data_IF_670687333966
#
_entry.id   IF_670687333966
#
_cell.length_a   1.000
_cell.length_b   1.000
_cell.length_c   1.000
_cell.angle_alpha   90.00
_cell.angle_beta   90.00
_cell.angle_gamma   90.00
#
_symmetry.space_group_name_H-M   'P 1'
#
loop_
_entity.id
_entity.type
_entity.pdbx_description
1 polymer ?
#
# COMPACT_ATOMS: atom_id res chain seq x y z
N UNK A 1 -41.51 70.55 6.98
CA UNK A 1 -41.24 72.09 6.52
C UNK A 1 -40.15 72.28 7.64
N UNK A 2 -39.71 72.75 7.75
CA UNK A 2 -38.46 73.87 8.84
C UNK A 2 -38.95 73.55 10.10
N UNK A 3 -37.80 73.21 11.03
CA UNK A 3 -36.26 73.97 11.47
C UNK A 3 -35.40 73.42 12.31
N UNK A 4 -34.24 73.63 12.06
CA UNK A 4 -33.42 73.45 13.38
C UNK A 4 -33.18 74.06 14.36
N UNK A 5 -32.59 73.56 15.53
CA UNK A 5 -32.36 74.07 16.85
C UNK A 5 -31.80 73.53 17.43
N UNK A 6 -30.03 73.03 17.37
CA UNK A 6 -28.78 74.01 18.02
C UNK A 6 -28.89 73.24 19.25
N UNK A 7 -27.70 73.00 19.15
CA UNK A 7 -26.61 72.62 20.11
C UNK A 7 -26.40 73.73 21.07
N UNK A 8 -25.67 73.92 22.05
CA UNK A 8 -24.78 73.83 22.98
C UNK A 8 -24.38 73.46 24.16
N UNK A 9 -23.28 72.56 24.96
CA UNK A 9 -22.29 72.67 25.85
C UNK A 9 -23.15 72.96 27.17
N UNK A 10 -22.35 72.21 28.22
CA UNK A 10 -20.84 73.02 29.34
C UNK A 10 -20.66 72.01 30.23
N UNK A 11 -19.49 72.31 30.85
CA UNK A 11 -18.51 71.48 30.84
C UNK A 11 -18.28 70.87 32.52
N UNK A 12 -17.33 70.00 32.55
CA UNK A 12 -16.01 70.27 33.61
C UNK A 12 -16.18 69.51 34.74
N UNK A 13 -15.71 68.72 35.28
CA UNK A 13 -15.02 68.91 36.87
C UNK A 13 -13.15 68.06 36.54
N UNK A 14 -12.69 68.09 35.90
CA UNK A 14 -11.09 67.41 36.78
C UNK A 14 -10.83 67.70 38.28
N UNK A 15 -9.94 66.24 38.66
CA UNK A 15 -9.22 66.45 39.48
C UNK A 15 -9.56 64.94 40.04
N UNK A 16 -8.13 64.24 39.83
CA UNK A 16 -6.43 64.68 40.24
C UNK A 16 -5.51 63.55 39.61
N UNK A 17 -4.32 64.18 38.65
CA UNK A 17 -2.84 63.52 38.88
C UNK A 17 -2.11 63.99 39.74
N UNK A 18 -1.63 63.07 40.57
CA UNK A 18 -0.22 62.11 39.50
C UNK A 18 0.42 61.05 39.89
N UNK A 19 1.88 60.63 39.27
CA UNK A 19 2.48 60.05 39.56
C UNK A 19 2.61 58.14 39.70
N UNK A 20 3.50 57.09 39.14
CA UNK A 20 4.74 57.40 38.33
C UNK A 20 4.47 56.35 37.65
N UNK A 21 5.10 56.01 36.30
CA UNK A 21 5.96 54.73 36.06
C UNK A 21 6.14 53.31 36.08
N UNK A 22 4.91 52.91 34.39
CA UNK A 22 6.02 52.13 33.40
C UNK A 22 5.96 50.80 34.02
N UNK A 23 4.97 49.89 33.79
CA UNK A 23 5.50 48.34 33.75
C UNK A 23 3.99 48.03 33.19
N UNK A 24 3.99 48.08 31.36
CA UNK A 24 2.05 47.72 30.80
C UNK A 24 3.20 47.20 29.16
N UNK A 25 4.70 47.59 29.03
CA UNK A 25 4.89 46.93 27.73
C UNK A 25 5.84 46.12 27.53
N UNK A 26 6.42 45.39 28.66
CA UNK A 26 6.86 44.09 28.50
C UNK A 26 6.05 42.84 28.63
N UNK A 27 5.34 42.78 29.29
CA UNK A 27 4.15 41.27 29.48
C UNK A 27 3.54 40.53 28.08
N UNK A 28 3.78 41.49 27.24
CA UNK A 28 2.58 41.11 26.08
C UNK A 28 4.27 40.65 24.82
N UNK A 29 5.51 40.69 24.69
CA UNK A 29 6.13 40.01 24.14
C UNK A 29 6.85 38.36 24.77
N UNK A 30 6.42 38.48 26.22
CA UNK A 30 7.12 36.72 26.51
C UNK A 30 6.32 36.08 26.27
N UNK A 31 4.66 36.21 26.14
CA UNK A 31 3.63 35.05 25.48
C UNK A 31 3.89 35.02 24.11
N UNK A 32 4.54 35.73 23.29
CA UNK A 32 4.36 35.41 22.17
C UNK A 32 6.04 34.58 21.64
N UNK A 33 6.70 34.29 22.49
CA UNK A 33 7.99 33.62 22.22
C UNK A 33 7.85 31.81 23.18
N UNK A 34 6.82 32.07 23.43
CA UNK A 34 6.82 30.60 24.48
C UNK A 34 6.29 29.72 23.24
N UNK A 35 5.31 30.20 22.51
CA UNK A 35 4.62 29.73 21.61
C UNK A 35 4.98 29.00 20.57
N UNK A 36 6.80 29.07 19.86
CA UNK A 36 6.95 28.99 19.25
C UNK A 36 8.39 28.11 19.24
N UNK A 37 8.45 27.62 20.39
CA UNK A 37 9.36 26.42 20.68
C UNK A 37 8.59 25.03 21.16
N UNK A 38 7.31 25.06 20.58
CA UNK A 38 6.44 23.53 21.10
C UNK A 38 5.98 22.83 19.81
N UNK A 39 6.86 22.71 18.46
CA UNK A 39 6.42 22.62 17.40
C UNK A 39 7.60 22.03 16.15
N UNK A 40 9.05 21.71 16.98
CA UNK A 40 9.83 20.73 16.41
C UNK A 40 9.39 19.82 17.11
N UNK A 41 8.07 19.00 16.39
CA UNK A 41 8.00 17.40 16.79
C UNK A 41 9.92 17.54 15.95
N UNK A 42 10.39 16.30 17.22
CA UNK A 42 11.62 15.52 16.57
C UNK A 42 11.39 15.29 15.50
N UNK A 43 11.42 15.46 14.10
CA UNK A 43 11.58 14.52 13.21
C UNK A 43 11.74 13.49 13.51
N UNK A 44 11.25 12.60 13.66
CA UNK A 44 11.36 11.21 13.62
C UNK A 44 12.55 10.71 12.12
N UNK A 45 13.61 10.57 13.15
CA UNK A 45 14.64 10.15 12.29
C UNK A 45 14.52 8.49 11.84
N UNK A 46 13.14 7.90 11.50
CA UNK A 46 12.81 7.37 11.00
C UNK A 46 13.63 7.19 9.40
N UNK A 47 14.11 5.87 8.86
CA UNK A 47 14.31 6.39 7.39
C UNK A 47 12.72 5.61 7.51
N UNK A 48 12.26 6.79 6.10
CA UNK A 48 10.82 6.53 5.69
C UNK A 48 11.21 5.26 4.56
N UNK A 49 12.04 4.96 4.22
CA UNK A 49 12.03 3.46 3.95
C UNK A 49 12.19 2.34 4.62
N UNK A 50 10.64 1.56 5.06
CA UNK A 50 11.08 0.64 5.65
C UNK A 50 11.72 -0.85 5.38
N UNK A 51 11.19 -0.76 3.75
CA UNK A 51 12.00 -2.09 3.36
C UNK A 51 12.28 -1.92 2.27
N UNK A 52 13.67 -2.72 0.99
CA UNK A 52 14.01 -2.36 -0.26
C UNK A 52 14.36 -3.81 -0.29
N UNK A 53 14.33 -4.01 -1.80
CA UNK A 53 14.44 -5.22 -2.50
C UNK A 53 14.69 -5.05 -3.47
N UNK A 54 16.21 -4.81 -4.24
CA UNK A 54 16.30 -5.08 -5.81
C UNK A 54 17.24 -6.01 -6.41
N UNK A 55 17.45 -7.23 -5.55
CA UNK A 55 17.79 -8.36 -5.74
C UNK A 55 19.50 -8.09 -6.26
N UNK A 56 20.14 -6.86 -5.96
CA UNK A 56 21.33 -6.39 -6.45
C UNK A 56 22.96 -6.97 -6.49
N UNK A 57 22.34 -8.06 -4.89
CA UNK A 57 23.38 -8.89 -4.00
C UNK A 57 23.91 -9.94 -5.13
N UNK A 58 23.44 -10.58 -6.24
CA UNK A 58 24.05 -11.64 -6.94
C UNK A 58 22.86 -12.02 -7.80
N UNK A 59 22.79 -13.20 -9.09
CA UNK A 59 22.25 -13.89 -9.33
C UNK A 59 22.28 -15.09 -9.50
N UNK A 60 21.34 -15.76 -10.03
CA UNK A 60 20.88 -17.71 -9.92
C UNK A 60 20.31 -17.71 -8.63
N UNK A 61 20.44 -19.03 -8.10
CA UNK A 61 19.09 -20.20 -7.01
C UNK A 61 19.69 -20.47 -6.21
N UNK A 62 21.09 -19.68 -5.83
CA UNK A 62 21.64 -19.26 -4.21
C UNK A 62 21.00 -18.63 -3.32
N UNK A 63 21.04 -19.50 -2.34
CA UNK A 63 19.88 -18.74 -1.06
C UNK A 63 20.44 -17.31 -0.65
N UNK A 64 21.53 -16.53 -0.94
CA UNK A 64 22.14 -15.57 -1.23
C UNK A 64 21.41 -14.60 -2.46
N UNK A 65 21.51 -14.91 -3.44
CA UNK A 65 20.81 -14.08 -4.27
C UNK A 65 19.15 -13.83 -4.11
N UNK A 66 18.36 -15.40 -3.70
CA UNK A 66 17.32 -14.98 -3.99
C UNK A 66 17.10 -14.30 -2.50
N UNK A 67 17.72 -14.47 -1.66
CA UNK A 67 17.21 -13.59 -0.55
C UNK A 67 18.04 -12.06 -0.22
N UNK A 68 18.62 -11.92 -1.23
CA UNK A 68 18.96 -10.69 -1.76
C UNK A 68 20.32 -9.84 -0.78
N UNK A 69 21.07 -11.12 -0.53
CA UNK A 69 22.05 -10.95 0.25
C UNK A 69 21.20 -11.04 2.02
N UNK A 70 20.14 -11.60 2.45
CA UNK A 70 19.82 -11.84 3.54
C UNK A 70 18.92 -10.79 3.95
N UNK A 71 18.61 -9.95 3.44
CA UNK A 71 17.68 -8.60 3.25
C UNK A 71 15.88 -9.52 3.59
N UNK A 72 15.87 -10.47 2.88
CA UNK A 72 14.62 -10.87 3.13
C UNK A 72 15.01 -11.89 4.10
N UNK A 73 14.44 -12.25 5.22
CA UNK A 73 14.61 -12.90 6.52
C UNK A 73 13.54 -14.35 6.81
N UNK A 74 13.24 -14.26 5.68
CA UNK A 74 12.45 -15.47 5.89
C UNK A 74 12.35 -16.09 3.84
N UNK A 75 13.04 -17.47 3.89
CA UNK A 75 12.53 -17.96 2.64
C UNK A 75 12.37 -19.68 3.08
N UNK A 76 11.37 -19.58 2.11
CA UNK A 76 10.81 -21.14 1.86
C UNK A 76 10.81 -21.88 0.70
N UNK A 77 11.22 -23.11 0.56
CA UNK A 77 11.09 -23.85 -0.36
C UNK A 77 10.27 -25.20 -0.48
N UNK A 78 8.84 -25.27 -0.65
CA UNK A 78 7.97 -26.28 -0.37
C UNK A 78 7.73 -27.27 -1.55
N UNK A 79 8.97 -27.92 -1.71
CA UNK A 79 9.54 -28.71 -2.95
C UNK A 79 9.68 -30.29 -2.75
N UNK A 80 9.30 -30.46 -1.39
CA UNK A 80 8.63 -32.37 -1.08
C UNK A 80 10.41 -32.81 -1.01
N UNK A 81 11.53 -31.98 -1.56
CA UNK A 81 12.99 -32.69 -0.98
C UNK A 81 13.10 -33.14 -2.64
N UNK A 82 12.34 -32.69 -3.91
CA UNK A 82 12.61 -32.87 -5.05
C UNK A 82 13.63 -32.47 -6.12
N UNK A 83 14.26 -31.43 -5.19
CA UNK A 83 15.74 -31.03 -5.67
C UNK A 83 14.92 -29.28 -6.49
N UNK A 84 14.15 -28.89 -7.09
CA UNK A 84 13.24 -28.09 -7.91
C UNK A 84 13.00 -27.33 -7.07
N UNK A 85 13.77 -26.20 -7.62
CA UNK A 85 13.37 -24.67 -7.37
C UNK A 85 13.30 -23.89 -7.95
N UNK A 86 11.93 -23.40 -7.39
CA UNK A 86 10.72 -22.30 -7.58
C UNK A 86 11.83 -20.83 -8.04
N UNK A 87 12.74 -20.27 -7.00
CA UNK A 87 12.81 -18.93 -7.14
C UNK A 87 14.47 -19.04 -7.63
N UNK A 88 14.31 -18.04 -8.56
CA UNK A 88 16.12 -17.81 -8.64
C UNK A 88 16.15 -15.90 -9.19
N UNK A 89 17.43 -15.48 -8.98
CA UNK A 89 17.25 -14.04 -9.75
C UNK A 89 17.70 -13.98 -11.10
N UNK A 90 17.76 -13.00 -11.52
CA UNK A 90 18.16 -13.09 -13.05
C UNK A 90 17.80 -11.48 -13.43
N UNK A 91 19.02 -11.07 -14.51
CA UNK A 91 18.88 -10.07 -14.75
C UNK A 91 17.53 -8.82 -16.02
N UNK A 92 17.24 -8.13 -15.90
CA UNK A 92 16.51 -7.25 -17.26
C UNK A 92 15.32 -7.41 -15.98
N UNK A 93 14.92 -6.42 -14.69
CA UNK A 93 14.23 -5.89 -14.44
C UNK A 93 14.06 -4.18 -14.88
N UNK A 94 12.81 -3.72 -14.61
CA UNK A 94 13.21 -2.29 -14.88
C UNK A 94 13.72 -1.19 -14.04
N UNK A 95 14.56 -0.59 -14.54
CA UNK A 95 15.64 0.66 -13.91
C UNK A 95 16.75 -0.04 -14.36
N UNK A 96 17.34 -1.28 -14.69
CA UNK A 96 18.43 -1.79 -14.90
C UNK A 96 18.97 -3.02 -13.43
N UNK A 97 17.24 -3.41 -12.83
CA UNK A 97 17.38 -4.25 -11.44
C UNK A 97 17.33 -5.19 -12.12
N UNK A 98 17.96 -6.43 -11.06
CA UNK A 98 17.52 -7.59 -11.11
C UNK A 98 16.14 -7.87 -10.77
N UNK A 99 15.78 -8.79 -11.21
CA UNK A 99 14.70 -9.54 -10.97
C UNK A 99 14.22 -10.86 -10.16
N UNK A 100 13.69 -11.15 -9.04
CA UNK A 100 13.25 -12.67 -8.94
C UNK A 100 12.38 -12.98 -9.70
N UNK A 101 12.61 -14.28 -10.50
CA UNK A 101 11.91 -15.29 -11.27
C UNK A 101 11.39 -16.55 -10.35
N UNK A 102 9.92 -16.55 -10.03
CA UNK A 102 9.64 -17.93 -9.63
C UNK A 102 8.56 -18.02 -10.91
N UNK A 103 8.81 -19.80 -10.54
CA UNK A 103 8.47 -20.99 -11.70
C UNK A 103 7.55 -21.37 -11.61
N UNK A 104 5.93 -21.54 -12.17
CA UNK A 104 4.71 -22.04 -12.32
C UNK A 104 4.97 -23.88 -12.11
N UNK A 105 5.08 -24.82 -11.06
CA UNK A 105 4.95 -26.08 -11.25
C UNK A 105 4.26 -27.33 -10.72
N UNK A 106 2.82 -26.23 -10.73
CA UNK A 106 1.25 -27.03 -10.60
C UNK A 106 1.16 -26.50 -8.75
N UNK A 107 0.06 -27.44 -8.50
CA UNK A 107 0.11 -27.24 -6.82
C UNK A 107 0.45 -28.19 -6.07
N UNK A 108 1.37 -28.71 -6.08
CA UNK A 108 2.78 -29.52 -5.15
C UNK A 108 3.80 -29.06 -5.15
N UNK A 109 4.19 -27.54 -5.92
CA UNK A 109 5.53 -26.77 -5.17
C UNK A 109 4.82 -25.16 -5.13
N UNK A 110 5.62 -25.15 -4.36
CA UNK A 110 5.33 -23.80 -3.49
C UNK A 110 6.77 -23.21 -2.82
N UNK A 111 6.73 -21.63 -3.17
CA UNK A 111 8.13 -21.07 -2.67
C UNK A 111 7.67 -19.61 -2.17
N UNK A 112 7.99 -18.95 -1.19
CA UNK A 112 7.96 -17.61 -1.40
C UNK A 112 9.59 -17.12 -0.04
N UNK A 113 9.13 -15.73 0.08
CA UNK A 113 10.22 -14.84 0.67
C UNK A 113 9.16 -13.71 1.55
N UNK A 114 9.38 -14.01 2.57
CA UNK A 114 8.41 -12.81 3.72
C UNK A 114 9.57 -12.13 4.28
N UNK A 115 9.16 -10.52 3.99
CA UNK A 115 9.53 -9.82 5.43
C UNK A 115 8.68 -9.52 6.65
N UNK A 116 9.09 -9.98 8.08
CA UNK A 116 8.29 -9.59 9.04
C UNK A 116 8.71 -8.41 9.41
N UNK A 117 7.84 -7.52 10.25
CA UNK A 117 7.83 -6.06 11.28
C UNK A 117 8.52 -5.31 10.08
N UNK A 118 7.78 -4.78 8.59
CA UNK A 118 8.18 -4.14 7.77
C UNK A 118 7.41 -2.56 8.49
N UNK A 119 6.58 -2.66 9.29
CA UNK A 119 5.92 -1.49 9.62
C UNK A 119 5.73 -2.06 11.32
N UNK A 120 5.34 -0.46 12.29
CA UNK A 120 4.62 -1.28 13.66
C UNK A 120 3.05 -1.46 13.21
N UNK A 121 2.43 -1.86 13.61
CA UNK A 121 1.00 -2.21 13.99
C UNK A 121 0.52 -0.92 13.92
N UNK A 122 -0.83 -0.92 13.01
CA UNK A 122 -1.78 -0.11 12.74
C UNK A 122 -1.24 1.48 12.13
N UNK A 123 -0.07 0.88 11.22
CA UNK A 123 0.88 2.35 10.61
C UNK A 123 0.20 2.54 9.38
N UNK A 124 0.26 3.65 8.92
CA UNK A 124 0.05 3.91 7.15
C UNK A 124 1.02 3.43 6.65
N UNK A 125 1.21 2.82 5.32
CA UNK A 125 2.66 2.51 4.45
C UNK A 125 2.09 3.10 2.91
N UNK A 126 3.33 2.55 2.32
CA UNK A 126 2.98 2.72 0.67
C UNK A 126 3.40 1.23 0.12
N UNK A 127 3.24 0.46 -0.56
CA UNK A 127 4.25 -0.41 -1.22
C UNK A 127 4.34 -0.07 -2.83
N UNK A 128 5.69 -0.45 -3.13
CA UNK A 128 5.70 -0.58 -4.39
C UNK A 128 6.62 -1.68 -4.87
N UNK A 129 5.91 -2.67 -6.02
CA UNK A 129 6.94 -3.59 -6.42
C UNK A 129 6.46 -3.37 -8.14
N UNK A 130 7.54 -3.98 -9.01
CA UNK A 130 7.47 -4.25 -10.33
C UNK A 130 6.74 -5.96 -10.74
N UNK A 131 5.75 -6.31 -11.25
CA UNK A 131 5.80 -7.30 -11.78
C UNK A 131 5.51 -7.76 -13.59
N UNK A 132 6.15 -8.89 -13.67
CA UNK A 132 5.85 -9.59 -15.45
C UNK A 132 5.22 -10.47 -15.19
N UNK A 133 4.16 -11.26 -15.76
CA UNK A 133 4.27 -12.39 -15.73
C UNK A 133 3.98 -13.24 -17.33
N UNK A 134 4.51 -13.97 -17.17
CA UNK A 134 4.54 -15.08 -18.50
C UNK A 134 3.79 -16.30 -18.23
N UNK A 135 3.45 -16.67 -17.06
CA UNK A 135 2.44 -18.20 -16.79
C UNK A 135 1.00 -17.73 -17.02
N UNK A 136 0.77 -18.64 -17.76
CA UNK A 136 -0.09 -19.02 -18.29
C UNK A 136 -1.44 -20.30 -17.65
N UNK A 137 -1.23 -20.31 -16.18
CA UNK A 137 -2.45 -20.46 -15.27
C UNK A 137 -2.98 -20.13 -15.35
N UNK A 138 -4.45 -20.74 -15.61
CA UNK A 138 -6.20 -20.26 -15.55
C UNK A 138 -6.43 -20.13 -13.75
N UNK A 139 -5.49 -20.55 -12.97
CA UNK A 139 -5.97 -20.56 -11.56
C UNK A 139 -5.55 -19.17 -10.47
N UNK A 140 -6.44 -19.29 -10.12
CA UNK A 140 -5.77 -17.26 -9.45
C UNK A 140 -4.90 -17.54 -8.09
N UNK A 141 -3.81 -17.44 -7.79
CA UNK A 141 -2.70 -17.47 -7.35
C UNK A 141 -2.79 -16.32 -6.46
N UNK A 142 -2.17 -16.53 -4.91
CA UNK A 142 -1.88 -15.49 -3.97
C UNK A 142 -0.50 -15.15 -4.40
N UNK A 143 0.13 -13.98 -5.00
CA UNK A 143 2.06 -14.20 -5.11
C UNK A 143 1.95 -13.22 -4.40
N UNK A 144 1.29 -11.95 -3.89
CA UNK A 144 1.83 -10.75 -3.25
C UNK A 144 0.88 -11.08 -1.95
N UNK A 145 1.36 -11.06 -0.94
CA UNK A 145 0.19 -10.74 0.12
C UNK A 145 1.22 -10.19 1.70
N UNK A 146 0.50 -10.28 2.95
CA UNK A 146 0.76 -9.27 3.83
C UNK A 146 1.65 -10.28 4.17
N UNK A 147 0.70 -11.58 4.74
CA UNK A 147 1.50 -13.12 5.69
C UNK A 147 1.26 -14.07 4.36
N UNK A 148 2.08 -15.09 4.25
CA UNK A 148 2.19 -16.24 3.13
C UNK A 148 1.12 -17.34 3.86
N UNK A 149 0.89 -17.27 4.98
CA UNK A 149 -0.05 -17.78 5.63
C UNK A 149 -1.66 -17.22 6.33
N UNK A 150 -1.69 -15.90 6.30
CA UNK A 150 -2.63 -15.09 6.61
C UNK A 150 -3.30 -14.51 5.14
N UNK A 151 -3.95 -15.42 4.05
CA UNK A 151 -4.01 -14.74 2.58
C UNK A 151 -5.34 -14.36 2.75
N UNK A 152 -6.07 -14.25 3.90
CA UNK A 152 -7.48 -13.96 4.88
C UNK A 152 -7.05 -12.53 4.67
N UNK A 153 -5.96 -12.00 5.23
CA UNK A 153 -5.63 -10.50 5.68
C UNK A 153 -6.03 -9.56 4.87
N UNK A 154 -5.02 -9.76 3.90
CA UNK A 154 -4.64 -8.81 3.20
C UNK A 154 -4.00 -9.84 1.48
N UNK A 155 -4.55 -9.76 0.75
CA UNK A 155 -3.50 -10.07 -1.25
C UNK A 155 -3.19 -8.99 -1.47
N UNK A 156 -2.38 -8.52 -2.16
CA UNK A 156 -2.23 -7.53 -3.08
C UNK A 156 -2.27 -8.00 -4.55
N UNK A 157 -1.85 -9.21 -4.61
CA UNK A 157 -1.59 -9.22 -5.93
C UNK A 157 -1.82 -11.07 -6.25
N UNK A 158 -3.42 -11.41 -6.57
CA UNK A 158 -4.30 -12.58 -7.10
C UNK A 158 -4.34 -12.86 -8.50
N UNK A 159 -3.68 -13.55 -9.00
CA UNK A 159 -3.43 -13.57 -10.42
C UNK A 159 -3.58 -14.39 -10.98
N UNK A 160 -4.35 -14.41 -12.45
CA UNK A 160 -4.25 -15.69 -13.05
C UNK A 160 -4.43 -15.55 -15.05
N UNK A 161 -4.14 -16.30 -15.72
CA UNK A 161 -4.26 -16.24 -17.06
C UNK A 161 -6.04 -16.14 -17.63
N UNK A 162 -6.07 -15.55 -18.28
CA UNK A 162 -7.29 -15.19 -19.35
C UNK A 162 -6.71 -15.55 -21.07
N UNK A 163 -7.54 -15.74 -21.94
CA UNK A 163 -7.01 -15.90 -23.41
C UNK A 163 -6.07 -15.06 -23.90
N UNK A 164 -6.47 -13.64 -23.61
CA UNK A 164 -5.51 -12.60 -24.34
C UNK A 164 -4.35 -11.76 -23.37
N UNK A 165 -4.23 -12.62 -22.26
CA UNK A 165 -3.33 -12.00 -21.06
C UNK A 165 -3.67 -12.28 -19.64
N UNK A 166 -3.47 -11.51 -18.96
CA UNK A 166 -3.48 -12.24 -17.45
C UNK A 166 -4.64 -10.96 -16.97
N UNK A 167 -5.11 -11.48 -15.85
CA UNK A 167 -5.96 -10.50 -14.96
C UNK A 167 -5.44 -10.77 -13.50
N UNK A 168 -6.06 -10.09 -12.50
CA UNK A 168 -5.72 -9.59 -11.01
C UNK A 168 -6.77 -8.52 -10.31
N UNK A 169 -6.60 -9.00 -9.14
CA UNK A 169 -6.89 -8.54 -8.09
C UNK A 169 -6.94 -8.48 -6.85
N UNK A 170 -7.20 -7.66 -5.83
CA UNK A 170 -6.39 -7.71 -4.45
C UNK A 170 -8.01 -8.57 -3.80
N UNK A 171 -7.39 -9.17 -2.66
CA UNK A 171 -8.27 -10.36 -1.81
C UNK A 171 -8.16 -9.62 -0.47
N UNK A 172 -9.25 -8.97 0.10
CA UNK A 172 -9.29 -8.31 1.44
C UNK A 172 -11.10 -9.70 2.00
N UNK A 173 -10.28 -10.30 2.93
CA UNK A 173 -11.23 -11.10 3.71
C UNK A 173 -11.19 -10.62 5.17
N UNK A 174 -10.03 -9.96 5.32
CA UNK A 174 -10.33 -8.90 6.37
C UNK A 174 -10.41 -9.89 8.21
N UNK A 175 -11.52 -9.18 8.70
CA UNK A 175 -12.09 -10.37 9.96
C UNK A 175 -12.57 -11.28 9.55
N UNK A 176 -13.03 -12.05 8.27
CA UNK A 176 -14.18 -12.45 8.14
C UNK A 176 -14.49 -12.19 6.37
N UNK A 177 -14.71 -13.41 5.61
CA UNK A 177 -15.04 -12.82 4.49
C UNK A 177 -16.53 -12.56 4.18
N UNK A 178 -16.96 -11.40 3.50
CA UNK A 178 -17.73 -10.71 3.46
C UNK A 178 -18.20 -10.46 2.14
N UNK A 179 -19.23 -11.53 1.20
CA UNK A 179 -19.65 -12.01 -0.28
C UNK A 179 -20.27 -10.69 -0.35
N UNK A 180 -20.02 -9.60 -1.70
CA UNK A 180 -19.38 -9.60 -2.64
C UNK A 180 -18.30 -8.93 -2.29
N UNK A 181 -17.27 -8.39 -1.18
CA UNK A 181 -16.59 -7.25 -1.04
C UNK A 181 -15.29 -8.14 -0.47
N UNK A 182 -15.15 -9.74 -0.82
CA UNK A 182 -13.96 -10.28 -0.67
C UNK A 182 -12.60 -9.69 -1.56
N UNK A 183 -12.93 -9.80 -2.70
CA UNK A 183 -12.50 -9.42 -4.10
C UNK A 183 -12.60 -8.17 -4.52
N UNK A 184 -11.35 -7.50 -4.89
CA UNK A 184 -11.70 -6.16 -6.12
C UNK A 184 -10.56 -6.15 -6.57
N UNK A 185 -11.27 -6.00 -8.04
CA UNK A 185 -10.01 -5.77 -9.46
C UNK A 185 -10.98 -5.11 -10.75
N UNK A 186 -9.86 -4.56 -11.42
CA UNK A 186 -10.17 -4.27 -12.64
C UNK A 186 -10.48 -4.69 -13.66
N UNK A 187 -11.66 -4.66 -14.53
CA UNK A 187 -11.92 -5.20 -15.79
C UNK A 187 -10.68 -4.46 -16.60
N UNK A 188 -9.40 -5.18 -16.25
CA UNK A 188 -8.74 -4.90 -17.43
C UNK A 188 -7.31 -6.01 -17.55
N UNK A 189 -6.90 -6.62 -18.94
CA UNK A 189 -6.55 -7.38 -19.36
C UNK A 189 -4.88 -6.94 -19.30
N UNK A 190 -4.38 -7.52 -18.70
CA UNK A 190 -2.74 -7.10 -18.72
C UNK A 190 -2.06 -8.14 -20.27
N UNK A 191 -1.27 -7.60 -20.65
CA UNK A 191 -0.10 -8.45 -21.60
C UNK A 191 0.41 -9.24 -20.56
N UNK A 192 1.09 -10.62 -21.39
CA UNK A 192 1.88 -11.12 -20.77
C UNK A 192 3.07 -10.77 -21.41
N UNK A 193 4.22 -10.88 -21.01
CA UNK A 193 5.77 -10.87 -21.18
C UNK A 193 6.20 -9.12 -20.63
N UNK A 194 4.64 -8.43 -20.38
CA UNK A 194 5.77 -6.94 -20.47
C UNK A 194 5.15 -6.96 -18.59
N UNK A 195 6.48 -5.73 -18.61
CA UNK A 195 6.15 -5.21 -17.00
C UNK A 195 5.49 -4.21 -16.76
N UNK A 196 4.92 -4.27 -15.61
CA UNK A 196 4.07 -2.94 -15.14
C UNK A 196 4.33 -2.94 -13.31
N UNK A 197 3.99 -1.77 -12.90
CA UNK A 197 4.05 -1.20 -11.48
C UNK A 197 2.91 -1.32 -10.78
N UNK A 198 3.17 -1.44 -9.63
CA UNK A 198 1.79 -2.04 -8.77
C UNK A 198 2.38 -0.99 -7.93
N UNK A 199 1.43 0.11 -6.99
CA UNK A 199 1.78 0.71 -5.79
C UNK A 199 -0.09 0.30 -4.84
N UNK A 200 0.15 0.34 -3.68
CA UNK A 200 -0.95 0.48 -3.13
C UNK A 200 -0.24 1.25 -1.68
N UNK A 201 -1.35 1.41 -1.29
CA UNK A 201 -1.56 2.38 -0.39
C UNK A 201 -2.54 1.97 1.06
N UNK A 202 -1.99 1.24 2.25
CA UNK A 202 -2.59 1.17 3.46
C UNK A 202 -2.88 2.30 4.43
N UNK A 203 -4.14 2.72 4.03
CA UNK A 203 -4.63 3.72 5.44
C UNK A 203 -5.29 3.47 6.67
N UNK A 204 -4.92 3.23 7.62
CA UNK A 204 -5.48 2.77 8.54
C UNK A 204 -7.08 3.96 9.14
N UNK A 205 -7.65 3.89 9.14
CA UNK A 205 -9.43 4.71 9.49
C UNK A 205 -9.25 4.45 11.02
N UNK A 206 -9.27 3.16 11.36
CA UNK A 206 -8.85 3.50 12.81
C UNK A 206 -7.68 1.64 13.41
N UNK A 207 -7.42 1.31 14.54
CA UNK A 207 -6.41 0.73 14.54
C UNK A 207 -6.62 -1.02 13.82
N UNK A 208 -7.92 -1.46 13.26
CA UNK A 208 -8.39 -2.66 13.17
C UNK A 208 -8.56 -2.11 11.49
N UNK A 209 -9.20 -1.31 10.53
CA UNK A 209 -9.80 -1.45 9.53
C UNK A 209 -9.03 -0.04 8.74
N UNK A 210 -8.87 -0.24 7.34
CA UNK A 210 -8.09 -0.14 6.52
C UNK A 210 -9.13 0.58 4.81
N UNK A 211 -8.65 1.53 4.26
CA UNK A 211 -9.03 1.40 3.00
C UNK A 211 -7.58 1.72 2.62
N UNK A 212 -7.44 0.56 1.20
CA UNK A 212 -6.52 0.25 0.08
C UNK A 212 -6.87 1.05 -0.95
N UNK A 213 -5.29 1.94 -1.27
CA UNK A 213 -5.73 3.01 -2.72
C UNK A 213 -4.10 2.27 -3.29
N UNK A 214 -4.88 1.96 -4.53
CA UNK A 214 -4.48 1.87 -5.41
C UNK A 214 -4.04 2.40 -6.59
N UNK A 215 -2.35 1.85 -7.33
CA UNK A 215 -2.29 2.88 -8.36
C UNK A 215 -1.16 1.70 -9.32
N UNK A 216 -1.44 1.66 -10.66
CA UNK A 216 -1.09 0.51 -11.77
C UNK A 216 -0.99 1.17 -12.91
N UNK A 217 0.37 0.99 -13.15
CA UNK A 217 1.06 1.78 -14.24
C UNK A 217 1.64 0.85 -15.52
N UNK A 218 1.96 1.04 -16.62
CA UNK A 218 2.39 0.50 -17.26
C UNK A 218 3.85 0.61 -17.73
N UNK A 219 4.66 -0.32 -18.35
CA UNK A 219 5.96 -0.36 -18.83
C UNK A 219 6.45 1.39 -19.13
N UNK A 220 5.73 2.41 -19.65
CA UNK A 220 5.87 4.00 -19.98
C UNK A 220 6.15 4.56 -18.93
N UNK A 221 5.21 4.50 -17.79
CA UNK A 221 5.27 5.48 -16.46
C UNK A 221 3.89 5.53 -16.66
N UNK A 222 2.64 5.40 -17.68
CA UNK A 222 1.30 6.09 -17.47
C UNK A 222 0.67 4.87 -16.36
N UNK A 223 -0.40 5.65 -15.89
CA UNK A 223 -1.47 5.02 -15.21
C UNK A 223 -2.87 4.44 -15.98
N UNK A 224 -2.43 3.29 -15.61
CA UNK A 224 -3.62 2.85 -16.82
C UNK A 224 -4.97 2.05 -15.84
N UNK A 225 -4.73 1.95 -14.44
CA UNK A 225 -5.85 1.88 -13.22
C UNK A 225 -5.62 2.68 -11.53
N UNK A 226 -6.51 2.93 -11.50
CA UNK A 226 -6.57 3.19 -9.58
C UNK A 226 -7.71 2.64 -9.19
N UNK A 227 -8.13 3.47 -7.75
CA UNK A 227 -9.46 3.04 -6.92
C UNK A 227 -10.67 3.11 -7.49
N UNK A 228 -11.27 3.49 -8.30
CA UNK A 228 -12.04 4.07 -9.51
C UNK A 228 -12.31 2.50 -10.55
N UNK A 229 -11.19 1.56 -10.65
CA UNK A 229 -11.37 1.14 -11.64
C UNK A 229 -11.28 -0.50 -10.80
N UNK A 230 -11.33 -0.64 -9.45
CA UNK A 230 -11.07 -1.53 -8.99
C UNK A 230 -12.58 -1.66 -8.56
N UNK A 231 -13.06 -2.57 -9.48
CA UNK A 231 -14.68 -2.97 -8.67
C UNK A 231 -15.05 -4.58 -7.94
N UNK A 232 -15.63 -4.48 -7.30
CA UNK A 232 -16.27 -5.13 -6.59
C UNK A 232 -16.56 -6.87 -6.91
N UNK A 233 -16.15 -7.92 -6.57
CA UNK A 233 -16.74 -9.29 -7.09
C UNK A 233 -17.99 -9.86 -7.44
N UNK A 234 -18.60 -9.99 -8.52
CA UNK A 234 -19.53 -9.74 -9.25
C UNK A 234 -20.17 -8.85 -9.39
N UNK A 235 -19.66 -7.57 -10.21
CA UNK A 235 -19.81 -6.40 -10.21
C UNK A 235 -21.26 -6.40 -11.11
N UNK A 236 -22.14 -5.62 -10.57
CA UNK A 236 -23.28 -4.98 -11.51
C UNK A 236 -24.44 -6.64 -11.41
N UNK A 237 -23.83 -7.86 -10.36
CA UNK A 237 -24.62 -8.91 -10.08
C UNK A 237 -24.80 -8.90 -8.85
N UNK A 238 -24.26 -8.87 -7.84
CA UNK A 238 -24.33 -8.74 -6.50
C UNK A 238 -24.42 -7.63 -5.57
N UNK A 239 -26.07 -7.76 -5.23
CA UNK A 239 -25.99 -6.46 -4.39
C UNK A 239 -25.64 -6.53 -3.09
N UNK A 240 -24.55 -5.40 -2.56
CA UNK A 240 -24.31 -5.20 -0.94
C UNK A 240 -24.34 -4.03 -0.69
N UNK A 241 -25.81 -3.65 0.61
CA UNK A 241 -25.82 -2.65 0.83
C UNK A 241 -26.74 -1.54 -0.24
N UNK A 242 -27.92 -2.40 -0.85
CA UNK A 242 -28.24 -1.65 -1.76
C UNK A 242 -27.40 -1.25 -3.01
N UNK A 243 -26.51 -1.41 -3.73
CA UNK A 243 -26.05 -1.62 -4.47
C UNK A 243 -24.91 -2.39 -5.30
N UNK A 244 -24.39 -2.77 -6.17
CA UNK A 244 -23.82 -3.82 -6.76
C UNK A 244 -22.63 -3.45 -7.69
N UNK A 245 -22.95 -1.99 -8.08
CA UNK A 245 -21.34 -1.12 -8.45
C UNK A 245 -20.71 -0.49 -7.83
N UNK A 246 -19.82 -1.33 -6.66
CA UNK A 246 -19.41 -0.91 -5.58
C UNK A 246 -17.31 -0.58 -6.19
N UNK A 247 -17.22 0.40 -6.55
CA UNK A 247 -15.96 0.62 -6.52
C UNK A 247 -14.81 1.27 -5.48
N UNK A 248 -13.54 0.20 -5.39
CA UNK A 248 -13.01 1.35 -4.30
C UNK A 248 -13.21 2.58 -3.89
N UNK A 249 -13.05 3.16 -4.83
CA UNK A 249 -13.45 4.50 -4.49
C UNK A 249 -15.21 5.09 -4.30
N UNK A 250 -15.53 4.55 -4.59
CA UNK A 250 -17.35 4.53 -4.17
C UNK A 250 -17.59 4.18 -3.03
N UNK A 251 -16.53 3.10 -2.33
CA UNK A 251 -17.16 2.55 -1.59
C UNK A 251 -16.66 3.31 -0.50
N UNK A 252 -15.10 4.01 -0.38
CA UNK A 252 -14.45 4.88 0.89
C UNK A 252 -15.08 6.02 0.35
N UNK A 253 -15.75 6.88 -0.78
CA UNK A 253 -16.75 7.86 -0.23
C UNK A 253 -17.75 7.77 0.56
N UNK A 254 -18.36 6.50 0.46
CA UNK A 254 -19.51 6.11 1.47
C UNK A 254 -19.16 6.00 2.69
N UNK A 255 -18.21 6.46 3.38
CA UNK A 255 -17.54 6.06 4.52
C UNK A 255 -17.10 4.77 4.72
N UNK A 256 -17.32 3.73 3.98
CA UNK A 256 -16.45 2.15 4.45
C UNK A 256 -15.06 2.11 4.69
N UNK A 257 -14.68 0.63 5.54
CA UNK A 257 -13.31 0.84 5.22
C UNK A 257 -13.44 -0.90 5.60
N UNK A 258 -12.34 -1.61 5.57
CA UNK A 258 -12.33 -3.10 5.22
C UNK A 258 -11.56 -3.39 6.48
N UNK A 259 -11.93 -4.45 7.46
CA UNK A 259 -11.44 -5.31 8.59
C UNK A 259 -10.03 -5.66 8.44
N UNK A 260 -9.34 -5.61 9.26
CA UNK A 260 -7.77 -6.55 9.00
C UNK A 260 -7.51 -6.63 10.57
N UNK A 261 -6.44 -7.69 10.50
CA UNK A 261 -5.65 -8.31 11.65
C UNK A 261 -4.41 -7.54 11.57
N UNK A 262 -4.23 -6.57 12.36
CA UNK A 262 -2.80 -5.44 12.48
C UNK A 262 -1.60 -6.10 12.32
N UNK A 263 -1.52 -7.25 12.92
CA UNK A 263 -0.15 -8.14 13.20
C UNK A 263 -0.10 -8.80 12.10
N UNK A 264 -0.78 -9.14 11.04
CA UNK A 264 -0.45 -9.75 9.85
C UNK A 264 -0.18 -8.60 8.81
N UNK A 265 -0.60 -7.31 9.11
CA UNK A 265 -0.19 -6.20 7.90
C UNK A 265 1.09 -5.59 8.10
N UNK A 266 1.56 -6.11 9.28
CA UNK A 266 3.25 -5.50 9.51
C UNK A 266 4.40 -6.39 8.88
N UNK A 267 4.01 -7.59 7.94
CA UNK A 267 4.94 -8.53 7.21
C UNK A 267 4.29 -8.27 5.34
N UNK A 268 5.29 -8.67 4.94
CA UNK A 268 5.24 -8.59 3.64
C UNK A 268 5.92 -9.93 2.81
N UNK A 269 4.85 -10.48 1.69
CA UNK A 269 5.56 -11.87 1.30
C UNK A 269 5.25 -11.64 0.12
N UNK A 270 5.99 -12.65 -1.07
CA UNK A 270 5.52 -12.45 -2.54
C UNK A 270 6.49 -13.86 -2.92
N UNK A 271 5.66 -14.47 -4.03
CA UNK A 271 6.16 -15.99 -4.48
C UNK A 271 5.32 -16.65 -5.60
N UNK A 272 5.06 -18.05 -5.05
CA UNK A 272 4.23 -18.86 -5.51
C UNK A 272 3.14 -19.72 -4.52
N UNK A 273 2.09 -19.80 -4.36
CA UNK A 273 1.41 -20.43 -2.90
C UNK A 273 1.28 -22.27 -3.59
N UNK A 274 1.44 -22.50 -4.54
CA UNK A 274 1.47 -24.10 -4.99
C UNK A 274 0.12 -23.98 -4.74
N UNK A 275 -1.19 -23.10 -5.66
CA UNK A 275 -2.25 -22.96 -5.80
C UNK A 275 -2.70 -23.95 -5.97
N UNK A 276 -3.94 -24.65 -5.15
CA UNK A 276 -4.76 -25.99 -5.70
C UNK A 276 -5.19 -25.72 -7.30
N UNK A 277 -5.24 -26.69 -7.91
CA UNK A 277 -5.53 -26.58 -9.59
C UNK A 277 -5.14 -25.67 -10.40
N UNK A 278 -3.75 -25.12 -9.77
CA UNK A 278 -3.14 -24.65 -10.60
C UNK A 278 -1.94 -25.70 -11.64
N UNK A 279 -1.82 -25.22 -12.96
CA UNK A 279 -1.38 -26.29 -13.72
C UNK A 279 0.52 -25.99 -13.74
N UNK A 280 1.30 -27.36 -14.11
CA UNK A 280 2.49 -27.25 -14.19
C UNK A 280 2.78 -26.58 -15.59
N UNK A 281 3.05 -25.33 -15.56
CA UNK A 281 3.13 -24.46 -17.20
C UNK A 281 4.65 -24.59 -17.30
N UNK A 282 5.47 -24.45 -16.27
CA UNK A 282 6.62 -24.43 -16.38
C UNK A 282 7.35 -23.06 -16.77
N UNK A 283 6.35 -22.46 -16.74
CA UNK A 283 6.36 -20.70 -17.10
C UNK A 283 6.80 -19.70 -16.00
N UNK A 284 7.00 -18.75 -16.50
CA UNK A 284 7.95 -17.87 -14.77
C UNK A 284 6.49 -16.81 -14.65
N UNK A 285 6.84 -16.08 -13.77
CA UNK A 285 6.79 -14.74 -13.52
C UNK A 285 7.81 -14.36 -12.82
N UNK A 286 8.12 -12.34 -12.63
CA UNK A 286 9.33 -11.74 -12.18
C UNK A 286 8.62 -10.59 -11.33
N UNK A 287 9.26 -10.64 -10.19
CA UNK A 287 9.20 -9.20 -9.32
C UNK A 287 10.46 -8.52 -9.50
N UNK A 288 10.20 -7.39 -9.33
CA UNK A 288 11.39 -6.20 -8.92
C UNK A 288 11.22 -5.15 -8.63
N UNK A 289 12.39 -4.39 -7.80
CA UNK A 289 12.18 -3.22 -7.39
C UNK A 289 11.31 -2.65 -6.14
N UNK A 290 11.08 -3.62 -5.39
CA UNK A 290 10.53 -3.91 -3.99
C UNK A 290 10.65 -2.52 -2.75
N UNK A 291 9.80 -1.74 -2.73
CA UNK A 291 9.80 -0.65 -1.39
C UNK A 291 8.70 -0.87 -0.80
N UNK A 292 8.82 -0.54 0.14
CA UNK A 292 8.12 -0.31 1.31
C UNK A 292 8.11 1.52 2.24
N UNK A 293 7.15 2.08 2.74
CA UNK A 293 7.89 3.19 3.03
C UNK A 293 6.26 3.62 3.93
N UNK A 294 6.54 4.68 4.68
CA UNK A 294 5.78 5.36 5.52
C UNK A 294 5.54 6.86 5.45
N UNK A 295 6.07 7.37 4.30
CA UNK A 295 5.89 8.77 4.22
C UNK A 295 5.01 9.18 3.07
N UNK A 296 5.65 8.35 2.19
CA UNK A 296 5.09 8.91 0.50
C UNK A 296 5.26 7.54 -0.34
N UNK A 297 4.32 7.71 -1.28
CA UNK A 297 4.38 6.74 -2.77
C UNK A 297 6.11 6.95 -3.07
N UNK A 298 6.15 5.70 -3.28
CA UNK A 298 7.84 4.91 -3.63
C UNK A 298 7.68 5.83 -5.60
N UNK A 299 8.76 6.48 -5.27
CA UNK A 299 9.74 7.08 -6.77
C UNK A 299 9.84 5.27 -7.71
N UNK A 300 10.05 5.43 -8.90
CA UNK A 300 10.18 5.17 -10.05
C UNK A 300 11.61 3.94 -9.55
#
# INVERSE_FOLDING_TARGET
MVERVVQPAEPSRRRRIPALLGVVLLLSLAAALVRMTGCLALADTSDPVAFESNWSTDTGSSSRAVTDGGRWKNYWEFNNGTGVRLLSVVPGGPGGRNALRVLQRGPHFAAALQQDRVVPASTDFFVRFYMRNDDTSSTGDHVVTVDIYKYGNLTFMRKWAVRDGWRFEISLYGCGTTYPLAHWGPDLTLRLGAWYRFEYHIDFVDATHVQVHVRVFDASGTQIAGDGDFQQQAWGQALWNGRSDWTLKSYYAAGYSLCVEPDALRKFGMGNNGQKDASDTGLPWYFAGVQIRTDWWPQP
#
